data_IF_516158947517
#
_entry.id   IF_516158947517
#
_cell.length_a   1.000
_cell.length_b   1.000
_cell.length_c   1.000
_cell.angle_alpha   90.00
_cell.angle_beta   90.00
_cell.angle_gamma   90.00
#
_symmetry.space_group_name_H-M   'P 1'
#
loop_
_entity.id
_entity.type
_entity.pdbx_description
1 polymer ?
#
# COMPACT_ATOMS: atom_id res chain seq x y z
N UNK A 1 7.67 -8.47 -22.19
CA UNK A 1 6.37 -7.48 -22.08
C UNK A 1 5.98 -6.41 -20.92
N UNK A 2 4.91 -8.16 -20.16
CA UNK A 2 4.58 -7.09 -19.28
C UNK A 2 5.88 -6.84 -17.95
N UNK A 3 6.78 -7.72 -17.27
CA UNK A 3 8.01 -7.22 -16.70
C UNK A 3 8.52 -6.02 -16.85
N UNK A 4 8.77 -5.73 -19.08
CA UNK A 4 9.27 -4.86 -19.15
C UNK A 4 8.23 -3.22 -18.73
N UNK A 5 7.42 -3.60 -19.08
CA UNK A 5 6.18 -2.73 -18.70
C UNK A 5 6.20 -2.26 -17.26
N UNK A 6 6.48 -3.17 -16.43
CA UNK A 6 6.69 -3.06 -14.29
C UNK A 6 7.98 -2.33 -14.47
N UNK A 7 8.76 -2.58 -15.13
CA UNK A 7 10.13 -1.78 -15.30
C UNK A 7 9.47 0.03 -15.31
N UNK A 8 9.34 -0.09 -16.16
CA UNK A 8 8.27 1.32 -16.78
C UNK A 8 7.86 2.23 -15.80
N UNK A 9 6.30 1.35 -14.92
CA UNK A 9 5.81 1.77 -14.05
C UNK A 9 6.81 2.37 -13.07
N UNK A 10 7.50 1.05 -12.63
CA UNK A 10 8.19 1.34 -11.50
C UNK A 10 9.43 2.40 -11.24
N UNK A 11 10.06 2.85 -12.78
CA UNK A 11 10.43 4.12 -12.71
C UNK A 11 9.87 5.80 -12.35
N UNK A 12 8.55 5.44 -12.67
CA UNK A 12 7.63 6.36 -12.56
C UNK A 12 6.97 6.34 -10.76
N UNK A 13 7.10 5.11 -10.49
CA UNK A 13 6.06 5.01 -9.11
C UNK A 13 7.24 4.84 -7.69
N UNK A 14 8.52 4.32 -8.30
CA UNK A 14 9.70 4.43 -7.23
C UNK A 14 9.15 6.03 -6.14
N UNK A 15 9.56 7.28 -7.31
CA UNK A 15 9.95 8.80 -5.92
C UNK A 15 8.68 8.85 -5.84
N UNK A 16 7.53 8.28 -6.06
CA UNK A 16 6.06 8.31 -5.49
C UNK A 16 6.29 7.52 -4.33
N UNK A 17 6.92 6.42 -4.37
CA UNK A 17 6.61 5.74 -3.35
C UNK A 17 8.07 6.62 -2.17
N UNK A 18 9.31 6.72 -2.28
CA UNK A 18 10.01 7.39 -1.75
C UNK A 18 9.57 8.71 -0.48
N UNK A 19 8.60 9.61 -1.06
CA UNK A 19 8.05 10.87 -0.77
C UNK A 19 7.22 10.38 0.47
N UNK A 20 6.21 8.99 -0.12
CA UNK A 20 5.58 8.72 0.55
C UNK A 20 5.84 7.73 1.86
N UNK A 21 6.92 6.77 1.31
CA UNK A 21 7.77 6.36 2.62
C UNK A 21 8.37 7.53 3.95
N UNK A 22 8.91 8.15 3.43
CA UNK A 22 9.21 9.50 3.79
C UNK A 22 8.38 10.22 5.30
N UNK A 23 6.89 10.73 4.69
CA UNK A 23 6.26 11.00 5.24
C UNK A 23 5.65 9.83 6.21
N UNK A 24 5.94 8.62 6.07
CA UNK A 24 4.99 7.74 6.92
C UNK A 24 6.40 6.84 8.23
N UNK A 25 7.85 7.49 7.95
CA UNK A 25 8.93 6.60 9.14
C UNK A 25 8.61 7.43 10.61
N UNK A 26 7.91 8.26 10.48
CA UNK A 26 7.75 8.19 12.24
C UNK A 26 6.25 8.20 12.53
N UNK A 27 5.29 7.22 11.65
CA UNK A 27 4.00 7.07 12.27
C UNK A 27 3.55 5.97 12.09
N UNK A 28 4.54 5.21 12.01
CA UNK A 28 4.33 3.65 11.44
C UNK A 28 5.39 2.61 12.36
N UNK A 29 4.93 1.28 13.15
CA UNK A 29 5.24 0.50 13.74
C UNK A 29 7.16 0.58 13.48
N UNK A 30 7.97 0.11 13.92
CA UNK A 30 9.64 0.06 13.88
C UNK A 30 9.55 -0.88 12.39
N UNK A 31 10.52 -0.43 11.48
CA UNK A 31 10.64 -1.68 10.48
C UNK A 31 9.55 -1.44 9.65
N UNK A 32 8.81 -0.08 9.04
CA UNK A 32 7.97 0.04 8.27
C UNK A 32 8.35 1.64 7.99
N UNK A 33 8.06 2.55 6.82
CA UNK A 33 7.55 1.22 5.98
C UNK A 33 8.56 0.54 5.40
N UNK A 34 8.02 -0.48 4.30
CA UNK A 34 8.79 -0.57 3.46
C UNK A 34 8.61 -0.91 2.01
N UNK A 35 9.86 -0.91 0.93
CA UNK A 35 9.47 -0.69 -0.44
C UNK A 35 10.02 -1.79 -0.94
N UNK A 36 9.32 -2.47 -1.91
CA UNK A 36 9.97 -3.94 -2.66
C UNK A 36 9.95 -3.11 -3.91
N UNK A 37 10.96 -3.48 -4.60
CA UNK A 37 11.61 -2.51 -6.10
C UNK A 37 12.55 -4.32 -5.94
N UNK A 38 11.45 -5.69 -6.67
CA UNK A 38 11.91 -6.43 -7.36
C UNK A 38 11.07 -6.60 -8.54
N UNK A 39 11.17 -6.08 -9.97
CA UNK A 39 10.64 -5.86 -10.78
C UNK A 39 10.54 -7.11 -12.02
N UNK A 40 11.76 -7.71 -11.72
CA UNK A 40 12.40 -8.85 -12.17
C UNK A 40 11.55 -10.44 -11.84
N UNK A 41 11.04 -10.18 -10.41
CA UNK A 41 10.76 -11.09 -9.68
C UNK A 41 8.95 -10.72 -10.08
N UNK A 42 8.71 -9.68 -10.76
CA UNK A 42 7.07 -9.36 -10.78
C UNK A 42 6.18 -8.61 -10.16
N UNK A 43 7.08 -7.62 -9.12
CA UNK A 43 6.56 -7.19 -8.17
C UNK A 43 7.01 -5.77 -7.76
N UNK A 44 6.49 -4.87 -7.75
CA UNK A 44 6.96 -3.57 -6.99
C UNK A 44 5.89 -3.17 -5.96
N UNK A 45 6.14 -2.32 -4.32
CA UNK A 45 5.62 -1.90 -4.06
C UNK A 45 5.75 -1.09 -2.69
N UNK A 46 5.06 -0.64 -1.96
CA UNK A 46 4.97 -0.27 -0.69
C UNK A 46 4.09 -0.64 0.22
N UNK A 47 4.81 -0.62 1.72
CA UNK A 47 3.76 -1.71 2.79
C UNK A 47 4.16 -0.26 3.47
N UNK A 48 2.60 -0.12 4.60
CA UNK A 48 2.62 1.33 5.61
C UNK A 48 3.15 0.57 7.03
N UNK A 49 2.64 -0.67 6.87
CA UNK A 49 2.33 -1.94 8.18
C UNK A 49 2.22 -2.99 7.63
N UNK A 50 2.12 -3.83 8.25
CA UNK A 50 1.91 -5.27 7.95
C UNK A 50 0.32 -5.46 7.45
N UNK A 51 -0.57 -4.87 7.74
CA UNK A 51 -1.68 -5.07 7.15
C UNK A 51 -2.45 -3.32 5.76
N UNK A 52 -1.44 -2.73 5.75
CA UNK A 52 -1.92 -2.00 4.46
C UNK A 52 -0.21 -2.36 3.61
N UNK A 53 -0.79 -1.95 2.61
CA UNK A 53 0.22 -2.62 1.56
C UNK A 53 -0.31 -2.14 0.08
N UNK A 54 0.30 -1.57 -0.99
CA UNK A 54 0.09 -1.23 -2.00
C UNK A 54 1.11 -2.32 -3.31
N UNK A 55 0.88 -3.03 -4.06
CA UNK A 55 1.92 -4.05 -4.74
C UNK A 55 1.44 -3.22 -6.17
N UNK A 56 2.22 -3.22 -7.07
CA UNK A 56 1.90 -3.88 -8.50
C UNK A 56 2.70 -5.27 -9.51
N UNK A 57 1.54 -6.05 -9.71
CA UNK A 57 2.07 -6.73 -9.80
C UNK A 57 2.17 -7.17 -11.54
N UNK A 58 2.85 -8.17 -11.92
CA UNK A 58 2.77 -9.07 -13.14
C UNK A 58 2.59 -10.15 -13.01
N UNK A 59 2.13 -11.03 -13.74
CA UNK A 59 1.79 -12.42 -13.83
C UNK A 59 2.14 -12.61 -15.14
N UNK A 60 3.31 -11.93 -15.89
CA UNK A 60 3.92 -12.23 -17.13
C UNK A 60 3.40 -12.23 -18.31
N UNK A 61 1.68 -12.00 -18.41
CA UNK A 61 0.92 -11.30 -19.64
C UNK A 61 0.43 -9.92 -19.33
N UNK A 62 -0.15 -9.59 -18.05
CA UNK A 62 -0.87 -8.65 -17.79
C UNK A 62 -0.60 -7.98 -16.41
N UNK A 63 -0.87 -6.59 -15.93
CA UNK A 63 -0.45 -5.76 -14.68
C UNK A 63 -1.56 -5.39 -13.82
N UNK A 64 -1.38 -5.75 -13.00
CA UNK A 64 -2.14 -5.46 -11.21
C UNK A 64 -2.01 -4.35 -10.41
N UNK A 65 -2.77 -3.78 -10.49
CA UNK A 65 -2.59 -2.86 -8.94
C UNK A 65 -3.21 -3.99 -7.76
N UNK A 66 -2.43 -4.19 -6.79
CA UNK A 66 -2.97 -5.21 -5.51
C UNK A 66 -2.75 -4.37 -4.39
N UNK A 67 -3.90 -3.55 -3.87
CA UNK A 67 -4.25 -2.91 -2.43
C UNK A 67 -4.63 -3.61 -1.27
N UNK A 68 -3.89 -4.17 -0.98
CA UNK A 68 -3.89 -5.00 0.35
C UNK A 68 -3.95 -3.95 1.42
N UNK A 69 -5.46 -4.38 2.45
CA UNK A 69 -5.83 -3.71 3.51
C UNK A 69 -6.45 -5.07 4.37
N UNK A 70 -6.50 -4.51 5.86
CA UNK A 70 -7.99 -5.19 6.76
C UNK A 70 -8.67 -4.51 7.39
N UNK A 71 -9.96 -5.09 6.64
CA UNK A 71 -10.84 -4.90 6.67
C UNK A 71 -11.08 -4.22 8.63
N UNK A 72 -11.70 -2.91 9.36
CA UNK A 72 -12.11 -2.98 10.63
C UNK A 72 -13.08 -3.64 11.20
N UNK A 73 -13.02 -4.45 12.05
CA UNK A 73 -14.63 -5.26 12.61
C UNK A 73 -15.34 -4.24 13.14
N UNK A 74 -16.59 -4.09 12.46
CA UNK A 74 -17.72 -3.15 13.04
C UNK A 74 -18.61 -3.57 14.24
N UNK A 75 -17.83 -4.63 14.86
CA UNK A 75 -18.12 -5.13 16.67
C UNK A 75 -17.95 -3.72 17.30
N UNK A 76 -19.61 -2.90 17.73
CA UNK A 76 -19.74 -1.86 18.45
C UNK A 76 -19.02 -2.09 19.98
N UNK A 77 -18.54 -3.23 20.39
CA UNK A 77 -17.84 -3.12 21.47
C UNK A 77 -16.38 -2.99 21.76
N UNK A 78 -15.63 -3.07 20.31
CA UNK A 78 -14.08 -2.96 20.56
C UNK A 78 -13.61 -1.52 20.65
N UNK A 79 -13.12 -1.17 22.14
CA UNK A 79 -12.75 -0.50 22.80
C UNK A 79 -11.63 0.02 22.42
N UNK A 80 -11.04 1.59 22.49
CA UNK A 80 -9.86 2.18 22.04
C UNK A 80 -8.67 1.25 23.13
N UNK A 81 -7.94 0.80 22.56
CA UNK A 81 -6.57 0.38 23.16
C UNK A 81 -6.18 -1.16 23.36
N UNK A 82 -6.77 -1.86 22.25
CA UNK A 82 -5.80 -3.20 21.91
C UNK A 82 -5.87 -2.79 20.37
N UNK A 83 -4.15 -3.71 20.13
CA UNK A 83 -3.85 -3.91 18.65
C UNK A 83 -5.02 -4.77 17.91
N UNK A 84 -5.85 -4.45 16.92
CA UNK A 84 -6.70 -5.59 16.54
C UNK A 84 -5.78 -6.48 15.73
N UNK A 85 -5.09 -6.99 15.44
CA UNK A 85 -4.40 -8.01 14.82
C UNK A 85 -4.98 -8.88 13.35
N UNK A 86 -5.95 -8.75 13.63
CA UNK A 86 -7.65 -9.88 12.86
C UNK A 86 -8.74 -9.23 12.46
N UNK A 87 -8.27 -8.00 11.30
CA UNK A 87 -9.64 -7.60 10.73
C UNK A 87 -9.63 -8.62 9.53
N UNK A 88 -10.84 -9.00 8.21
CA UNK A 88 -10.58 -9.71 7.21
C UNK A 88 -9.78 -9.26 6.04
N UNK A 89 -8.70 -9.87 5.46
CA UNK A 89 -7.87 -9.47 4.85
C UNK A 89 -9.12 -9.45 3.36
N UNK A 90 -8.59 -7.62 3.05
CA UNK A 90 -9.04 -7.52 1.91
C UNK A 90 -8.30 -7.23 0.70
N UNK A 91 -8.06 -7.83 -0.06
CA UNK A 91 -7.34 -7.71 -1.35
C UNK A 91 -8.04 -7.24 -2.44
N UNK A 92 -8.14 -5.80 -2.74
CA UNK A 92 -8.38 -5.15 -3.89
C UNK A 92 -7.36 -5.32 -5.15
N UNK A 93 -7.76 -6.38 -6.31
CA UNK A 93 -6.55 -6.37 -6.97
C UNK A 93 -7.60 -5.96 -8.95
N UNK A 94 -7.00 -4.97 -9.21
CA UNK A 94 -7.72 -4.70 -10.00
C UNK A 94 -6.50 -4.69 -11.73
N UNK A 95 -7.01 -4.83 -12.47
CA UNK A 95 -5.74 -4.83 -14.22
C UNK A 95 -5.78 -3.31 -14.07
N UNK A 96 -3.92 -3.17 -14.39
CA UNK A 96 -3.91 -1.74 -15.15
C UNK A 96 -3.41 -2.25 -16.32
N UNK A 97 -3.56 -0.96 -16.94
CA UNK A 97 -2.36 -0.98 -18.40
C UNK A 97 -1.58 -0.54 -18.41
N UNK A 98 -0.49 -0.70 -19.09
CA UNK A 98 0.61 -0.49 -19.44
C UNK A 98 1.02 0.97 -19.43
N UNK A 99 0.30 1.76 -19.97
CA UNK A 99 0.03 3.24 -20.09
C UNK A 99 -0.54 3.81 -19.21
N UNK A 100 -1.07 3.04 -17.93
CA UNK A 100 -1.53 3.70 -16.74
C UNK A 100 -0.70 4.95 -16.63
N UNK A 101 -1.62 6.23 -16.11
CA UNK A 101 -1.19 7.53 -16.31
C UNK A 101 -0.64 7.71 -14.72
N UNK A 102 0.06 8.97 -14.78
CA UNK A 102 0.80 9.37 -13.15
C UNK A 102 0.13 9.67 -12.39
N UNK A 103 -1.15 9.94 -12.76
CA UNK A 103 -2.50 10.75 -12.25
C UNK A 103 -2.88 9.29 -11.23
N UNK A 104 -2.99 8.15 -12.22
CA UNK A 104 -3.91 7.28 -11.46
C UNK A 104 -2.72 6.45 -10.55
N UNK A 105 -1.28 6.57 -10.53
CA UNK A 105 -0.40 6.09 -9.81
C UNK A 105 -0.84 6.42 -8.52
N UNK A 106 -0.29 7.72 -9.01
CA UNK A 106 -0.95 8.47 -6.53
C UNK A 106 -2.16 8.44 -6.61
N UNK A 107 -3.36 8.04 -7.40
CA UNK A 107 -4.69 7.95 -7.17
C UNK A 107 -4.25 6.49 -5.70
N UNK A 108 -3.49 5.38 -6.57
CA UNK A 108 -3.05 4.25 -5.82
C UNK A 108 -2.86 4.54 -4.47
N UNK A 109 -1.52 5.38 -4.61
CA UNK A 109 -0.97 5.54 -3.40
C UNK A 109 -2.29 6.10 -2.20
N UNK A 110 -2.92 7.38 -2.96
CA UNK A 110 -3.67 7.92 -2.16
C UNK A 110 -4.68 6.79 -1.73
N UNK A 111 -4.75 6.17 -2.11
CA UNK A 111 -6.16 5.10 -1.99
C UNK A 111 -5.62 4.39 -0.39
N UNK A 112 -4.00 3.79 -0.20
CA UNK A 112 -3.58 3.06 0.55
C UNK A 112 -3.37 4.37 1.60
N UNK A 113 -2.78 5.49 1.41
CA UNK A 113 -2.79 6.46 2.47
C UNK A 113 -4.25 6.87 3.20
N UNK A 114 -5.57 6.84 2.34
CA UNK A 114 -6.48 7.10 2.60
C UNK A 114 -6.72 5.80 3.51
N UNK A 115 -6.64 4.61 3.73
CA UNK A 115 -7.36 3.62 3.98
C UNK A 115 -6.39 3.83 4.93
N UNK A 116 -4.96 3.69 5.28
CA UNK A 116 -4.29 4.16 6.51
C UNK A 116 -4.66 4.45 7.76
N UNK A 117 -4.77 6.07 7.15
CA UNK A 117 -5.28 7.28 8.12
C UNK A 117 -6.55 7.17 8.67
N UNK A 118 -7.55 6.81 8.13
CA UNK A 118 -9.05 5.89 8.62
C UNK A 118 -9.05 5.46 9.74
N UNK A 119 -7.74 5.03 9.89
CA UNK A 119 -8.09 3.80 11.09
C UNK A 119 -8.30 4.51 12.53
N UNK A 120 -9.10 3.94 13.61
CA UNK A 120 -9.72 4.80 14.41
C UNK A 120 -8.61 4.93 15.37
N UNK A 121 -7.23 4.13 15.56
CA UNK A 121 -6.49 3.88 16.90
C UNK A 121 -4.99 4.77 16.51
N UNK A 122 -5.65 5.23 15.33
CA UNK A 122 -4.23 6.51 14.78
C UNK A 122 -3.77 7.82 15.18
N UNK A 123 -5.08 7.78 16.65
CA UNK A 123 -4.93 8.92 17.28
C UNK A 123 -3.84 8.94 18.12
N UNK A 124 -3.97 7.70 18.98
CA UNK A 124 -3.14 7.85 20.05
C UNK A 124 -1.54 7.81 19.92
N UNK A 125 -0.89 7.40 18.39
CA UNK A 125 0.07 7.50 17.98
C UNK A 125 1.15 8.63 18.11
N UNK A 126 0.20 10.23 18.04
CA UNK A 126 0.43 11.50 17.93
C UNK A 126 0.18 12.68 19.12
N UNK A 127 -0.11 11.60 20.59
CA UNK A 127 0.40 12.45 21.72
C UNK A 127 1.89 12.46 21.61
N UNK A 128 2.86 13.48 21.69
CA UNK A 128 3.71 13.20 21.90
C UNK A 128 4.52 14.60 22.10
#
# INVERSE_FOLDING_TARGET
>A
MSVDSLSIIRDRLLPMMEVTADRYRGRVPRGYPHMIDTPQQGVVGLEIDASHALYVTSDGADLFAEIYRRAPRTDNRSGAGREKFSGLPFNDRRPIGADVSDQDLRNLLADLMSYFNSQPNLIHITDD
#
